data_IF_856395075833
#
_entry.id   IF_856395075833
#
_cell.length_a   1.000
_cell.length_b   1.000
_cell.length_c   1.000
_cell.angle_alpha   90.00
_cell.angle_beta   90.00
_cell.angle_gamma   90.00
#
_symmetry.space_group_name_H-M   'P 1'
#
loop_
_entity.id
_entity.type
_entity.pdbx_description
1 polymer ?
#
# COMPACT_ATOMS: atom_id res chain seq x y z
N UNK A 1 -8.95 1.88 -35.73
CA UNK A 1 -8.39 1.61 -34.27
C UNK A 1 -9.09 0.47 -33.19
N UNK A 2 -8.26 -0.68 -32.96
CA UNK A 2 -8.28 -1.65 -32.26
C UNK A 2 -8.77 -0.59 -31.08
N UNK A 3 -10.46 -1.44 -30.72
CA UNK A 3 -11.21 -0.91 -29.42
C UNK A 3 -9.66 -1.56 -28.14
N UNK A 4 -9.31 -0.22 -27.33
CA UNK A 4 -8.54 -1.08 -25.91
C UNK A 4 -9.33 -1.56 -25.35
N UNK A 5 -9.00 -3.13 -25.10
CA UNK A 5 -9.57 -3.89 -23.74
C UNK A 5 -9.48 -2.87 -22.49
N UNK A 6 -10.61 -2.95 -21.49
CA UNK A 6 -10.93 -2.47 -20.44
C UNK A 6 -9.76 -3.00 -19.47
N UNK A 7 -8.68 -3.97 -19.14
CA UNK A 7 -8.01 -3.88 -18.97
C UNK A 7 -6.48 -2.92 -19.31
N UNK A 8 -6.60 -2.80 -20.65
CA UNK A 8 -5.41 -2.20 -21.20
C UNK A 8 -5.55 -0.34 -20.78
N UNK A 9 -6.96 -0.23 -21.15
CA UNK A 9 -7.25 0.84 -20.43
C UNK A 9 -6.79 1.60 -18.91
N UNK A 10 -6.96 0.65 -18.27
CA UNK A 10 -6.87 0.45 -16.52
C UNK A 10 -5.59 0.27 -16.33
N UNK A 11 -4.80 -0.37 -16.98
CA UNK A 11 -3.25 -0.31 -16.91
C UNK A 11 -2.76 0.97 -17.27
N UNK A 12 -2.93 1.24 -18.47
CA UNK A 12 -2.41 3.07 -19.14
C UNK A 12 -2.76 3.94 -17.88
N UNK A 13 -4.41 3.80 -17.56
CA UNK A 13 -4.79 5.30 -16.24
C UNK A 13 -4.02 5.12 -15.13
N UNK A 14 -3.65 3.76 -14.45
CA UNK A 14 -3.12 3.63 -13.29
C UNK A 14 -2.02 3.87 -13.64
N UNK A 15 -0.60 3.65 -14.75
CA UNK A 15 0.50 4.01 -14.71
C UNK A 15 0.68 5.70 -14.74
N UNK A 16 -0.29 6.26 -15.62
CA UNK A 16 -0.24 7.51 -15.47
C UNK A 16 -0.46 8.51 -13.93
N UNK A 17 -1.23 7.89 -13.33
CA UNK A 17 -1.98 8.45 -11.98
C UNK A 17 -0.09 7.81 -11.23
N UNK A 18 -0.30 6.92 -11.46
CA UNK A 18 1.28 6.52 -10.46
C UNK A 18 2.39 7.41 -10.35
N UNK A 19 2.38 7.52 -11.37
CA UNK A 19 3.57 8.71 -12.16
C UNK A 19 3.15 10.12 -11.33
N UNK A 20 2.29 10.38 -11.66
CA UNK A 20 2.11 11.92 -11.10
C UNK A 20 1.64 12.12 -9.43
N UNK A 21 1.30 11.09 -8.84
CA UNK A 21 1.31 10.76 -7.52
C UNK A 21 2.81 10.77 -7.19
N UNK A 22 3.78 10.12 -7.71
CA UNK A 22 5.04 9.77 -7.10
C UNK A 22 5.89 10.92 -7.37
N UNK A 23 5.29 11.59 -8.44
CA UNK A 23 6.12 13.13 -8.69
C UNK A 23 7.10 12.96 -10.06
N UNK A 24 6.75 11.69 -10.18
CA UNK A 24 8.07 11.16 -11.18
C UNK A 24 7.52 11.09 -12.88
N UNK A 25 7.50 11.40 -13.63
CA UNK A 25 7.40 11.58 -14.89
C UNK A 25 8.19 10.53 -15.66
N UNK A 26 9.15 10.59 -15.51
CA UNK A 26 9.82 9.59 -15.95
C UNK A 26 9.86 7.71 -15.49
N UNK A 27 9.14 7.58 -15.00
CA UNK A 27 8.73 6.39 -13.70
C UNK A 27 8.37 4.92 -14.61
N UNK A 28 8.94 3.98 -14.88
CA UNK A 28 8.78 3.10 -15.45
C UNK A 28 7.69 2.28 -15.08
N UNK A 29 6.41 1.98 -15.46
CA UNK A 29 5.43 1.40 -14.49
C UNK A 29 5.17 -0.53 -15.40
N UNK A 30 5.42 -0.82 -14.37
CA UNK A 30 5.50 -2.40 -15.20
C UNK A 30 4.26 -3.05 -14.53
N UNK A 31 3.55 -4.27 -15.19
CA UNK A 31 2.99 -5.49 -14.60
C UNK A 31 2.83 -6.58 -14.67
N UNK A 32 2.62 -7.13 -13.31
CA UNK A 32 3.22 -8.46 -13.22
C UNK A 32 2.17 -9.30 -11.96
N UNK A 33 2.78 -10.48 -11.89
CA UNK A 33 1.94 -11.47 -10.89
C UNK A 33 2.64 -11.60 -9.20
N UNK A 34 3.63 -10.78 -9.66
CA UNK A 34 4.11 -10.54 -8.07
C UNK A 34 3.71 -9.20 -7.40
N UNK A 35 4.04 -9.06 -6.00
CA UNK A 35 3.50 -8.29 -4.98
C UNK A 35 3.85 -6.65 -5.46
N UNK A 36 3.02 -5.52 -5.60
CA UNK A 36 3.61 -4.35 -5.73
C UNK A 36 5.41 -4.16 -5.04
N UNK A 37 6.31 -3.54 -5.76
CA UNK A 37 7.60 -3.62 -5.31
C UNK A 37 7.82 -1.84 -6.13
N UNK A 38 9.43 -1.37 -5.71
CA UNK A 38 9.83 -0.50 -6.81
C UNK A 38 11.32 -1.06 -6.29
N UNK A 39 11.98 -1.00 -7.60
CA UNK A 39 13.52 -1.17 -8.30
C UNK A 39 13.59 -0.32 -9.06
N UNK A 40 15.06 0.43 -8.08
CA UNK A 40 15.53 1.80 -8.68
C UNK A 40 14.10 2.94 -9.08
N UNK A 41 13.95 3.53 -10.87
CA UNK A 41 13.12 3.61 -11.43
C UNK A 41 12.05 2.97 -12.10
N UNK A 42 12.27 2.04 -11.42
CA UNK A 42 10.56 1.63 -11.60
C UNK A 42 9.93 0.71 -11.12
N UNK A 43 8.59 0.89 -11.08
CA UNK A 43 7.25 0.50 -9.99
C UNK A 43 6.62 -0.74 -11.05
N UNK A 44 6.96 -2.00 -10.29
CA UNK A 44 6.33 -3.47 -10.40
C UNK A 44 4.90 -2.95 -9.77
N UNK A 45 3.65 -3.28 -10.25
CA UNK A 45 2.14 -3.01 -10.08
C UNK A 45 1.71 -4.68 -10.14
N UNK A 46 0.95 -4.99 -9.43
CA UNK A 46 -0.09 -6.02 -9.65
C UNK A 46 -0.46 -5.89 -11.05
N UNK A 47 -0.64 -7.21 -11.96
CA UNK A 47 -1.45 -7.13 -13.01
C UNK A 47 -3.05 -7.04 -12.72
N UNK A 48 -3.79 -6.90 -13.51
CA UNK A 48 -5.00 -6.69 -13.12
C UNK A 48 -5.48 -8.19 -14.01
N UNK A 49 -6.72 -8.51 -13.28
CA UNK A 49 -7.26 -10.08 -13.39
C UNK A 49 -8.04 -9.44 -15.02
N UNK A 50 -8.53 -10.85 -15.89
CA UNK A 50 -9.06 -11.03 -16.93
C UNK A 50 -10.11 -10.18 -16.92
N UNK A 51 -10.87 -10.47 -15.72
CA UNK A 51 -12.03 -9.97 -15.41
C UNK A 51 -11.63 -8.73 -14.19
N UNK A 52 -12.03 -7.49 -14.78
CA UNK A 52 -11.86 -6.25 -13.75
C UNK A 52 -12.97 -6.13 -12.54
N UNK A 53 -13.40 -6.55 -11.93
CA UNK A 53 -14.19 -6.44 -10.89
C UNK A 53 -14.02 -5.16 -9.94
N UNK A 54 -14.84 -4.04 -9.45
CA UNK A 54 -14.86 -3.07 -8.77
C UNK A 54 -13.83 -3.09 -7.52
N UNK A 55 -13.90 -4.03 -7.11
CA UNK A 55 -13.43 -4.49 -5.97
C UNK A 55 -11.38 -4.56 -6.15
N UNK A 56 -11.34 -5.07 -7.43
CA UNK A 56 -9.95 -5.43 -7.73
C UNK A 56 -9.77 -3.73 -8.60
N UNK A 57 -10.60 -3.07 -8.82
CA UNK A 57 -10.09 -1.62 -9.12
C UNK A 57 -9.44 -1.02 -8.17
N UNK A 58 -10.53 -0.65 -6.71
CA UNK A 58 -9.94 -0.05 -5.75
C UNK A 58 -8.46 -0.46 -5.05
N UNK A 59 -8.74 -1.97 -5.01
CA UNK A 59 -7.23 -2.54 -4.20
C UNK A 59 -6.25 -2.15 -5.34
N UNK A 60 -6.08 -2.93 -6.57
CA UNK A 60 -5.13 -2.21 -7.07
C UNK A 60 -4.56 -1.21 -7.21
N UNK A 61 -5.78 -0.08 -7.15
CA UNK A 61 -5.63 1.43 -6.80
C UNK A 61 -4.75 2.12 -5.79
N UNK A 62 -5.34 1.37 -4.30
CA UNK A 62 -4.70 1.43 -3.12
C UNK A 62 -3.16 1.31 -3.18
N UNK A 63 -3.15 -0.17 -3.30
CA UNK A 63 -1.46 -0.54 -3.45
C UNK A 63 -0.68 0.50 -4.83
N UNK A 64 -1.27 0.73 -6.07
CA UNK A 64 -0.47 1.70 -7.15
C UNK A 64 -0.25 2.69 -5.60
N UNK A 65 -1.18 3.54 -5.01
CA UNK A 65 -1.10 4.69 -4.43
C UNK A 65 -0.71 4.88 -3.35
N UNK A 66 -0.22 3.61 -2.24
CA UNK A 66 0.84 3.37 -1.26
C UNK A 66 2.41 3.49 -2.35
N UNK A 67 2.46 2.55 -3.34
CA UNK A 67 3.69 2.44 -3.70
C UNK A 67 4.21 3.92 -4.06
N UNK A 68 3.50 4.79 -4.73
CA UNK A 68 3.71 6.25 -5.32
C UNK A 68 3.74 7.14 -4.21
N UNK A 69 3.01 6.85 -2.77
CA UNK A 69 3.30 7.56 -1.57
C UNK A 69 5.05 7.27 -1.33
N UNK A 70 5.25 6.03 -1.68
CA UNK A 70 6.77 6.06 -0.55
C UNK A 70 7.43 6.07 -1.74
N UNK A 71 7.56 6.20 -3.06
CA UNK A 71 8.28 7.25 -4.16
C UNK A 71 8.70 8.47 -3.51
N UNK A 72 7.39 9.24 -3.62
CA UNK A 72 7.40 10.48 -3.21
C UNK A 72 8.41 10.84 -1.67
N UNK A 73 7.87 10.47 -0.73
CA UNK A 73 7.93 10.86 0.41
C UNK A 73 8.86 9.96 1.52
N UNK A 74 9.79 8.83 0.83
CA UNK A 74 10.42 7.87 1.55
C UNK A 74 11.51 8.79 0.99
N UNK A 75 12.75 8.57 1.82
CA UNK A 75 14.23 8.60 1.88
C UNK A 75 15.03 7.27 2.21
N UNK A 76 15.59 6.94 1.30
CA UNK A 76 15.80 5.37 0.93
C UNK A 76 17.41 5.19 2.01
N UNK A 77 18.00 6.44 1.91
CA UNK A 77 19.47 6.45 2.61
C UNK A 77 19.34 6.83 4.12
N UNK A 78 18.63 7.91 4.51
CA UNK A 78 17.98 8.17 5.49
C UNK A 78 17.80 6.95 6.31
N UNK A 79 16.79 6.09 5.82
CA UNK A 79 15.91 4.96 6.20
C UNK A 79 16.58 3.77 6.60
N UNK A 80 17.83 3.73 5.54
CA UNK A 80 19.20 2.47 5.45
C UNK A 80 19.74 3.20 6.86
N UNK A 81 20.23 4.08 7.12
CA UNK A 81 21.56 4.71 7.84
C UNK A 81 20.36 4.86 9.60
N UNK A 82 19.45 4.55 9.65
CA UNK A 82 18.52 4.33 10.67
C UNK A 82 18.05 3.02 11.46
N UNK A 83 17.87 2.33 10.29
CA UNK A 83 17.52 0.91 10.19
C UNK A 83 17.85 -0.02 11.96
N UNK A 84 17.24 -0.36 12.14
CA UNK A 84 17.76 -1.26 13.39
C UNK A 84 18.37 -2.55 12.71
N UNK A 85 19.16 -3.41 13.85
CA UNK A 85 19.79 -4.77 13.49
C UNK A 85 18.97 -5.67 13.76
N UNK A 86 17.88 -5.86 14.81
CA UNK A 86 17.23 -6.59 14.80
C UNK A 86 16.22 -7.33 13.64
N UNK A 87 15.95 -8.63 13.32
CA UNK A 87 14.84 -8.87 12.32
C UNK A 87 13.37 -8.27 12.42
N UNK A 88 13.02 -8.50 13.95
CA UNK A 88 11.46 -7.71 14.30
C UNK A 88 11.82 -6.16 14.62
N UNK A 89 12.79 -5.87 14.97
CA UNK A 89 12.90 -4.69 15.11
C UNK A 89 12.55 -4.08 13.68
N UNK A 90 13.51 -4.53 12.70
CA UNK A 90 13.94 -3.65 10.91
C UNK A 90 12.31 -4.43 10.81
N UNK A 91 11.69 -5.13 10.42
CA UNK A 91 10.24 -5.22 10.20
C UNK A 91 9.44 -4.47 10.51
N UNK A 92 9.26 -4.29 12.76
CA UNK A 92 8.50 -2.81 12.70
C UNK A 92 8.59 -1.60 11.63
N UNK A 93 10.07 -1.08 11.82
CA UNK A 93 10.49 0.35 11.53
C UNK A 93 10.20 0.22 9.70
N UNK A 94 10.60 -0.77 9.34
CA UNK A 94 10.02 -0.55 7.61
C UNK A 94 8.87 -0.21 7.63
N UNK A 95 7.86 -1.02 8.32
CA UNK A 95 6.30 -1.01 7.73
C UNK A 95 5.79 0.02 8.71
N UNK A 96 6.41 1.31 9.86
CA UNK A 96 5.84 1.98 10.56
C UNK A 96 6.41 3.24 9.04
N UNK A 97 7.65 3.11 8.56
CA UNK A 97 7.69 4.03 7.35
C UNK A 97 6.82 3.93 6.28
N UNK A 98 6.46 2.68 5.97
CA UNK A 98 5.36 2.48 4.77
C UNK A 98 3.90 3.14 4.66
N UNK A 99 3.40 3.19 6.76
CA UNK A 99 2.67 4.05 6.97
C UNK A 99 2.37 5.17 7.36
N UNK A 100 3.76 5.43 7.69
CA UNK A 100 4.10 7.33 7.22
C UNK A 100 3.95 7.39 5.98
N UNK A 101 4.43 7.29 4.95
CA UNK A 101 4.41 8.22 3.88
C UNK A 101 2.86 7.83 3.24
N UNK A 102 2.25 6.45 3.39
CA UNK A 102 0.91 6.82 3.64
C UNK A 102 0.00 7.52 4.01
N UNK A 103 0.25 7.56 5.54
CA UNK A 103 -0.16 8.69 6.26
C UNK A 103 -0.29 10.55 5.80
N UNK A 104 0.74 10.60 5.18
CA UNK A 104 1.18 11.70 4.64
C UNK A 104 0.55 11.91 2.96
N UNK A 105 0.11 10.74 2.20
CA UNK A 105 -0.56 11.17 1.28
C UNK A 105 -2.24 11.07 1.26
N UNK A 106 -2.76 10.51 2.36
CA UNK A 106 -4.22 10.05 2.96
C UNK A 106 -4.41 11.62 3.43
N UNK A 107 -3.71 12.07 4.16
CA UNK A 107 -3.80 13.65 4.61
C UNK A 107 -4.18 14.77 3.50
N UNK A 108 -3.51 14.79 2.33
CA UNK A 108 -3.22 15.81 1.55
C UNK A 108 -4.24 15.17 0.49
N UNK A 109 -4.60 14.06 0.07
CA UNK A 109 -5.79 13.65 -0.96
C UNK A 109 -6.63 12.49 0.00
N UNK A 110 -7.87 13.07 -0.60
CA UNK A 110 -9.12 12.21 -0.32
C UNK A 110 -9.53 10.82 -0.44
N UNK A 111 -9.51 11.05 -2.19
CA UNK A 111 -8.73 9.75 -2.85
C UNK A 111 -7.96 8.76 -2.46
N UNK A 112 -6.93 9.52 -2.62
CA UNK A 112 -5.39 8.05 -2.16
C UNK A 112 -5.82 7.45 -0.67
N UNK A 113 -6.75 8.51 0.45
CA UNK A 113 -6.68 7.60 1.29
C UNK A 113 -8.14 6.84 1.35
N UNK A 114 -9.04 7.26 0.62
CA UNK A 114 -9.84 5.86 0.61
C UNK A 114 -9.34 4.62 -0.14
N UNK A 115 -8.50 5.25 -1.61
CA UNK A 115 -7.93 3.62 -1.74
C UNK A 115 -7.10 3.25 -0.71
N UNK A 116 -6.50 3.99 -0.02
CA UNK A 116 -5.34 3.15 0.65
C UNK A 116 -6.26 2.31 2.23
N UNK A 117 -7.13 2.70 1.91
CA UNK A 117 -8.01 1.98 3.33
C UNK A 117 -8.75 0.67 2.63
N UNK A 118 -9.00 1.10 1.46
CA UNK A 118 -9.82 -0.24 0.31
C UNK A 118 -8.63 -1.02 0.49
N UNK A 119 -7.83 -1.13 0.17
CA UNK A 119 -5.93 -1.58 0.08
C UNK A 119 -5.54 -2.09 1.66
N UNK A 120 -5.97 -1.58 2.58
CA UNK A 120 -5.32 -2.36 3.49
C UNK A 120 -6.31 -2.85 4.57
N UNK A 121 -7.95 -2.54 3.79
CA UNK A 121 -8.96 -3.75 4.59
C UNK A 121 -8.91 -5.18 3.61
N UNK A 122 -8.37 -5.43 2.18
CA UNK A 122 -8.13 -6.55 1.79
C UNK A 122 -7.02 -7.10 2.17
N UNK A 123 -5.85 -6.30 2.42
CA UNK A 123 -4.75 -6.85 3.05
C UNK A 123 -4.91 -7.41 4.46
N UNK A 124 -5.67 -6.99 5.51
CA UNK A 124 -6.28 -7.17 6.59
C UNK A 124 -6.63 -8.81 6.58
N UNK A 125 -7.53 -8.74 5.83
CA UNK A 125 -8.54 -10.09 5.32
C UNK A 125 -7.13 -11.42 4.54
N UNK A 126 -6.36 -10.60 4.14
CA UNK A 126 -5.55 -11.44 3.28
C UNK A 126 -4.40 -12.59 4.37
N UNK A 127 -4.03 -11.69 5.17
CA UNK A 127 -3.42 -11.86 6.90
C UNK A 127 -4.21 -12.58 7.66
N UNK A 128 -5.58 -12.69 7.61
CA UNK A 128 -6.35 -13.55 8.28
C UNK A 128 -6.56 -12.81 9.43
N UNK A 129 -6.51 -11.51 9.73
CA UNK A 129 -6.83 -10.80 10.43
C UNK A 129 -8.56 -11.01 11.51
N UNK A 130 -9.38 -11.01 10.46
CA UNK A 130 -10.66 -10.99 11.03
C UNK A 130 -11.09 -12.84 11.48
N UNK A 131 -9.91 -13.58 11.43
CA UNK A 131 -9.97 -15.01 11.92
C UNK A 131 -9.22 -14.88 13.28
N UNK A 132 -8.57 -14.19 13.53
CA UNK A 132 -7.43 -13.99 14.76
C UNK A 132 -8.77 -14.09 15.80
N UNK A 133 -8.19 -15.38 16.65
CA UNK A 133 -8.76 -15.90 18.49
C UNK A 133 -7.98 -15.00 19.20
N UNK A 134 -6.74 -15.22 19.34
CA UNK A 134 -5.59 -14.45 20.60
C UNK A 134 -4.75 -13.48 19.90
N UNK A 135 -5.10 -12.35 20.33
CA UNK A 135 -3.82 -11.48 19.74
C UNK A 135 -2.63 -11.04 19.78
N UNK A 136 -2.50 -12.27 20.43
CA UNK A 136 -0.57 -12.79 20.06
C UNK A 136 -0.57 -13.48 18.37
N UNK A 137 -1.59 -13.89 17.74
CA UNK A 137 -1.37 -14.76 16.59
C UNK A 137 -0.97 -13.09 15.67
N UNK A 138 -1.42 -11.89 15.73
CA UNK A 138 -1.01 -10.86 15.06
C UNK A 138 0.51 -10.61 15.23
N UNK A 139 0.83 -10.74 13.84
CA UNK A 139 2.52 -9.90 13.67
C UNK A 139 2.66 -8.41 14.21
N UNK A 140 4.01 -8.66 14.79
CA UNK A 140 4.05 -6.82 16.15
C UNK A 140 4.18 -6.05 15.26
N UNK A 141 4.59 -6.36 13.61
CA UNK A 141 4.87 -5.23 12.64
C UNK A 141 3.49 -4.84 12.01
N UNK A 142 2.56 -5.77 11.52
CA UNK A 142 1.55 -5.42 11.21
C UNK A 142 0.39 -4.60 12.55
N UNK A 143 0.68 -4.84 13.52
CA UNK A 143 -0.03 -4.71 14.89
C UNK A 143 0.29 -3.25 15.48
N UNK A 144 1.72 -2.63 15.27
CA UNK A 144 2.32 -1.73 15.71
C UNK A 144 1.91 -0.88 14.54
N UNK A 145 1.69 -0.79 12.68
CA UNK A 145 1.51 -0.13 11.79
C UNK A 145 0.39 0.25 11.89
N UNK A 146 -0.96 -0.64 12.39
CA UNK A 146 -2.13 -0.20 12.50
C UNK A 146 -2.60 0.62 13.00
N UNK A 147 -2.00 0.15 14.81
CA UNK A 147 -2.19 1.65 15.76
C UNK A 147 -1.59 2.87 15.45
N UNK A 148 -0.10 2.89 14.57
CA UNK A 148 0.69 3.71 14.13
C UNK A 148 -0.47 5.17 12.93
N UNK A 149 -1.26 3.96 12.41
CA UNK A 149 -2.23 4.42 11.05
C UNK A 149 -2.96 5.00 12.31
N UNK A 150 -3.92 4.47 12.78
CA UNK A 150 -5.03 5.49 13.70
C UNK A 150 -4.69 6.56 14.42
N UNK A 151 -3.05 6.54 14.95
CA UNK A 151 -3.25 7.90 16.10
C UNK A 151 -2.73 9.11 15.21
N UNK A 152 -1.93 8.34 13.47
CA UNK A 152 -1.27 9.57 12.89
C UNK A 152 -2.66 10.20 11.97
N UNK A 153 -3.57 9.01 11.39
CA UNK A 153 -4.42 9.55 10.34
C UNK A 153 -5.57 9.96 11.01
N UNK A 154 -5.90 9.86 12.32
CA UNK A 154 -7.28 9.83 13.03
C UNK A 154 -8.22 8.95 12.44
N UNK A 155 -8.01 8.04 11.92
CA UNK A 155 -8.91 7.24 10.99
C UNK A 155 -9.20 5.60 12.31
N UNK A 156 -9.87 5.08 12.53
CA UNK A 156 -10.41 4.14 13.16
C UNK A 156 -9.29 2.70 12.45
N UNK A 157 -8.98 1.57 13.00
CA UNK A 157 -8.24 0.49 12.51
C UNK A 157 -9.43 -0.02 11.89
N UNK A 158 -9.26 -0.68 10.45
CA UNK A 158 -10.34 -1.54 9.99
C UNK A 158 -10.89 -2.38 11.00
N UNK A 159 -12.14 -2.57 10.20
CA UNK A 159 -13.48 -3.18 11.15
C UNK A 159 -12.71 -4.63 11.14
N UNK A 160 -11.84 -5.36 10.04
CA UNK A 160 -11.26 -6.67 9.25
C UNK A 160 -10.45 -6.85 10.88
N UNK A 161 -9.32 -5.31 11.48
CA UNK A 161 -8.10 -5.69 12.59
C UNK A 161 -8.66 -5.25 13.71
N UNK A 162 -9.76 -5.17 13.67
CA UNK A 162 -10.16 -4.33 15.41
C UNK A 162 -10.12 -5.34 16.52
N UNK A 163 -10.62 -6.81 16.49
CA UNK A 163 -10.77 -7.94 16.89
C UNK A 163 -8.97 -8.35 17.69
N UNK A 164 -8.26 -7.74 16.88
CA UNK A 164 -6.70 -8.59 16.58
C UNK A 164 -5.77 -7.97 17.11
N UNK A 165 -6.15 -6.29 17.54
CA UNK A 165 -5.99 -5.67 18.34
C UNK A 165 -6.49 -4.86 19.72
N UNK A 166 -7.25 -5.58 19.64
CA UNK A 166 -7.85 -5.61 21.39
C UNK A 166 -7.38 -6.21 22.77
#
# INVERSE_FOLDING_TARGET
MSAKTTGETFRRALSAATRALADRPGLKVSFGPERPHVSGDEAHLKAPPPRLAPDDVAVLRGQADGLAMRLRFHNTDLHRSHAPSGMIARAVYDRLEQTRVEVLGARMMAGVRDNLAQALDRHCREIGLDRVSEPGDVPLAEALSLRARERMAGEPVPSTARRALD
#
